data_IF_830251550409
#
_entry.id   IF_830251550409
#
_cell.length_a   1.000
_cell.length_b   1.000
_cell.length_c   1.000
_cell.angle_alpha   90.00
_cell.angle_beta   90.00
_cell.angle_gamma   90.00
#
_symmetry.space_group_name_H-M   'P 1'
#
loop_
_entity.id
_entity.type
_entity.pdbx_description
1 polymer ?
#
# COMPACT_ATOMS: atom_id res chain seq x y z
N UNK A 1 7.95 3.64 -13.04
CA UNK A 1 8.83 3.51 -12.60
C UNK A 1 8.12 2.57 -10.85
N UNK A 2 8.10 1.55 -11.40
CA UNK A 2 7.64 0.42 -10.00
C UNK A 2 8.49 0.77 -8.89
N UNK A 3 7.27 1.10 -7.78
CA UNK A 3 8.17 1.27 -6.23
C UNK A 3 7.38 -0.03 -5.71
N UNK A 4 6.41 -0.95 -6.15
CA UNK A 4 5.76 -2.09 -5.72
C UNK A 4 6.49 -2.96 -6.33
N UNK A 5 7.04 -4.12 -5.34
CA UNK A 5 7.24 -5.51 -6.03
C UNK A 5 6.34 -6.32 -5.75
N UNK A 6 6.53 -7.22 -6.43
CA UNK A 6 5.48 -8.61 -6.06
C UNK A 6 5.82 -9.14 -4.82
N UNK A 7 4.83 -9.95 -4.44
CA UNK A 7 4.86 -10.51 -3.29
C UNK A 7 5.71 -10.30 -1.96
N UNK A 8 5.45 -8.12 -1.43
CA UNK A 8 5.90 -7.66 -0.33
C UNK A 8 3.92 -7.28 0.20
N UNK A 9 4.58 -7.30 1.15
CA UNK A 9 3.39 -6.44 2.10
C UNK A 9 3.81 -4.93 2.40
N UNK A 10 2.91 -4.46 2.52
CA UNK A 10 3.72 -3.03 3.21
C UNK A 10 2.79 -2.63 4.22
N UNK A 11 3.27 -1.59 4.96
CA UNK A 11 2.89 -0.67 5.71
C UNK A 11 2.52 0.69 5.27
N UNK A 12 1.18 1.23 5.43
CA UNK A 12 1.03 2.90 4.73
C UNK A 12 0.62 3.95 6.18
N UNK A 13 1.41 4.78 6.60
CA UNK A 13 0.64 5.83 7.00
C UNK A 13 -0.30 6.97 5.85
N UNK A 14 -1.59 6.66 6.09
CA UNK A 14 -2.71 7.95 5.51
C UNK A 14 -3.28 8.63 6.48
N UNK A 15 -3.30 10.01 6.41
CA UNK A 15 -4.13 10.80 7.25
C UNK A 15 -4.40 10.10 8.66
N UNK A 16 -2.96 10.72 9.02
CA UNK A 16 -2.54 9.78 10.73
C UNK A 16 -3.22 8.26 10.95
N UNK A 17 -3.99 8.01 9.96
CA UNK A 17 -3.88 6.25 9.96
C UNK A 17 -2.87 5.32 9.63
N UNK A 18 -2.70 4.09 10.21
CA UNK A 18 -2.00 3.30 10.02
C UNK A 18 -2.70 1.62 9.54
N UNK A 19 -2.36 1.51 8.19
CA UNK A 19 -2.83 0.41 7.42
C UNK A 19 -1.74 -0.61 7.53
N UNK A 20 -1.82 -1.91 7.58
CA UNK A 20 -0.87 -3.10 7.61
C UNK A 20 -1.39 -4.20 6.76
N UNK A 21 -0.20 -5.26 6.52
CA UNK A 21 -0.41 -6.23 5.66
C UNK A 21 -0.98 -5.65 4.27
N UNK A 22 -0.93 -4.97 3.90
CA UNK A 22 -1.49 -4.50 2.70
C UNK A 22 -0.41 -4.77 1.03
N UNK A 23 -1.26 -5.92 0.64
CA UNK A 23 -0.48 -6.11 -1.20
C UNK A 23 -1.08 -5.27 -1.84
N UNK A 24 -0.07 -4.94 -2.92
CA UNK A 24 -0.27 -3.95 -4.02
C UNK A 24 -1.01 -5.09 -5.29
N UNK A 25 -2.30 -4.08 -5.47
CA UNK A 25 -2.89 -4.69 -6.70
C UNK A 25 -2.77 -3.46 -7.80
N UNK A 26 -2.80 -2.49 -7.83
CA UNK A 26 -2.75 -1.68 -9.55
C UNK A 26 -2.33 -0.11 -8.61
N UNK A 27 -1.86 0.87 -9.75
CA UNK A 27 -2.16 1.47 -9.51
C UNK A 27 -2.79 2.88 -10.84
N UNK A 28 -2.85 3.41 -10.73
CA UNK A 28 -4.17 4.37 -11.29
C UNK A 28 -3.86 5.91 -11.47
N UNK A 29 -3.56 6.55 -12.86
CA UNK A 29 -3.84 7.64 -13.16
C UNK A 29 -5.17 8.72 -13.72
N UNK A 30 -5.50 9.22 -12.55
CA UNK A 30 -7.02 9.64 -12.99
C UNK A 30 -6.60 11.10 -12.83
N UNK A 31 -7.11 12.15 -13.98
CA UNK A 31 -7.35 13.75 -13.84
C UNK A 31 -5.86 13.95 -13.41
N UNK A 32 -4.09 13.85 -13.90
CA UNK A 32 -3.71 13.76 -13.03
C UNK A 32 -3.24 13.43 -11.55
N UNK A 33 -4.11 13.22 -10.67
CA UNK A 33 -4.09 12.58 -9.27
C UNK A 33 -3.58 11.28 -9.80
N UNK A 34 -2.27 10.30 -8.61
CA UNK A 34 -2.06 9.24 -9.38
C UNK A 34 -2.91 8.56 -7.46
N UNK A 35 -3.62 7.26 -7.81
CA UNK A 35 -4.19 6.79 -6.91
C UNK A 35 -3.29 4.79 -7.01
N UNK A 36 -3.30 4.15 -5.74
CA UNK A 36 -2.82 3.27 -5.24
C UNK A 36 -3.86 2.03 -5.34
N UNK A 37 -3.81 1.21 -5.21
CA UNK A 37 -4.99 0.22 -5.13
C UNK A 37 -4.22 -0.67 -3.76
N UNK A 38 -4.18 -1.05 -3.00
CA UNK A 38 -3.80 -2.17 -2.35
C UNK A 38 -5.01 -3.14 -1.45
N UNK A 39 -4.96 -4.28 -1.51
CA UNK A 39 -5.40 -5.54 -0.54
C UNK A 39 -5.08 -5.74 0.53
N UNK A 40 -5.76 -5.58 1.51
CA UNK A 40 -5.17 -6.07 3.13
C UNK A 40 -5.58 -7.61 2.84
N UNK A 41 -4.65 -8.50 3.12
CA UNK A 41 -4.22 -9.80 3.15
C UNK A 41 -5.06 -10.50 4.66
N UNK A 42 -5.37 -9.92 4.96
CA UNK A 42 -5.82 -10.61 6.49
C UNK A 42 -7.33 -10.41 6.38
N UNK A 43 -7.73 -9.50 5.88
CA UNK A 43 -9.45 -9.09 6.08
C UNK A 43 -9.91 -8.93 4.89
N UNK A 44 -9.08 -9.28 3.17
CA UNK A 44 -9.92 -9.14 2.16
C UNK A 44 -10.15 -7.75 1.63
N UNK A 45 -10.29 -6.72 2.50
CA UNK A 45 -10.75 -5.38 2.17
C UNK A 45 -9.44 -4.88 1.30
N UNK A 46 -10.39 -3.95 0.51
CA UNK A 46 -9.63 -3.33 -0.84
C UNK A 46 -9.59 -1.78 -0.36
N UNK A 47 -8.08 -0.89 -0.58
CA UNK A 47 -8.37 0.65 -0.35
C UNK A 47 -7.61 1.20 -1.01
N UNK A 48 -7.83 2.37 -1.56
CA UNK A 48 -7.62 3.14 -2.79
C UNK A 48 -7.02 4.37 -2.19
N UNK A 49 -6.36 4.79 -2.35
CA UNK A 49 -5.07 5.86 -1.80
C UNK A 49 -4.41 7.10 -2.55
N UNK A 50 -4.94 8.02 -2.32
CA UNK A 50 -4.26 9.15 -3.21
C UNK A 50 -2.59 9.17 -3.15
N UNK A 51 -1.66 9.25 -3.64
CA UNK A 51 -0.55 8.87 -3.34
C UNK A 51 -0.01 9.79 -2.96
N UNK A 52 -0.83 11.21 -3.07
CA UNK A 52 -0.26 12.72 -2.51
C UNK A 52 -0.40 12.95 -1.08
N UNK A 53 -1.52 11.97 -0.74
CA UNK A 53 -2.00 11.85 0.72
C UNK A 53 -0.85 10.76 1.67
N UNK A 54 0.01 10.19 1.05
CA UNK A 54 0.49 9.00 2.04
C UNK A 54 1.18 9.42 2.47
N UNK A 55 1.61 9.48 3.59
CA UNK A 55 2.14 10.34 4.83
C UNK A 55 3.59 9.47 4.68
N UNK A 56 3.46 7.91 4.55
CA UNK A 56 4.59 7.25 4.84
C UNK A 56 4.40 5.80 4.45
N UNK A 57 5.37 5.21 3.63
CA UNK A 57 5.69 3.75 3.00
C UNK A 57 6.42 2.82 4.15
N UNK A 58 6.26 1.96 4.36
CA UNK A 58 6.93 0.82 4.81
C UNK A 58 6.77 -0.63 4.18
N UNK A 59 8.25 -1.00 3.54
CA UNK A 59 8.16 -2.57 3.63
C UNK A 59 8.19 -3.77 4.83
N UNK A 60 7.18 -4.75 4.55
CA UNK A 60 7.72 -5.41 5.66
C UNK A 60 8.25 -6.57 5.09
N UNK A 61 9.43 -7.00 5.20
CA UNK A 61 9.86 -8.08 4.88
C UNK A 61 9.05 -9.19 5.82
N UNK A 62 8.65 -10.37 4.99
CA UNK A 62 8.66 -12.15 6.02
C UNK A 62 10.10 -11.92 6.42
N UNK A 63 11.12 -12.02 6.45
CA UNK A 63 12.66 -12.03 6.95
C UNK A 63 12.56 -11.69 8.72
N UNK A 64 11.85 -12.10 9.33
CA UNK A 64 12.17 -12.20 10.90
C UNK A 64 10.78 -12.37 12.05
N UNK A 65 10.39 -13.68 11.69
CA UNK A 65 9.39 -14.13 12.58
C UNK A 65 10.14 -15.55 12.75
N UNK A 66 10.67 -15.86 13.79
CA UNK A 66 11.30 -16.89 14.86
C UNK A 66 11.54 -16.35 15.94
#
# INVERSE_FOLDING_TARGET
MNIFRDNMFYKFTYKNKCFSFLQFIRMDMVCDVCYVTLKNVLTGEMFTFDQSEIDGVQEICAANAW
#
